data_IF_693671179262
#
_entry.id   IF_693671179262
#
_cell.length_a   1.000
_cell.length_b   1.000
_cell.length_c   1.000
_cell.angle_alpha   90.00
_cell.angle_beta   90.00
_cell.angle_gamma   90.00
#
_symmetry.space_group_name_H-M   'P 1'
#
loop_
_entity.id
_entity.type
_entity.pdbx_description
1 polymer ?
#
# COMPACT_ATOMS: atom_id res chain seq x y z
N UNK A 1 1.24 7.86 -38.12
CA UNK A 1 1.30 6.64 -37.09
C UNK A 1 1.79 7.63 -35.47
N UNK A 2 2.86 7.95 -35.48
CA UNK A 2 3.41 8.61 -34.39
C UNK A 2 2.62 9.89 -33.92
N UNK A 3 2.04 10.63 -35.52
CA UNK A 3 1.01 11.97 -34.82
C UNK A 3 0.10 11.60 -33.78
N UNK A 4 -0.71 10.04 -33.66
CA UNK A 4 -1.71 9.99 -32.94
C UNK A 4 -1.64 9.70 -31.50
N UNK A 5 -0.18 9.61 -30.97
CA UNK A 5 0.93 9.85 -29.60
C UNK A 5 0.61 11.34 -29.53
N UNK A 6 1.13 11.98 -30.34
CA UNK A 6 1.62 13.61 -30.63
C UNK A 6 0.13 14.30 -30.73
N UNK A 7 -0.69 13.35 -31.35
CA UNK A 7 -1.88 14.19 -30.71
C UNK A 7 -2.70 14.18 -29.78
N UNK A 8 -2.07 13.09 -29.14
CA UNK A 8 -3.17 12.43 -27.84
C UNK A 8 -1.90 13.78 -26.74
N UNK A 9 -0.90 13.54 -27.09
CA UNK A 9 0.12 14.33 -25.88
C UNK A 9 -0.44 16.19 -25.96
N UNK A 10 -0.31 16.56 -26.91
CA UNK A 10 -0.90 18.04 -27.21
C UNK A 10 -2.36 18.62 -26.78
N UNK A 11 -3.09 17.22 -26.78
CA UNK A 11 -4.56 17.47 -26.02
C UNK A 11 -4.05 17.87 -24.68
N UNK A 12 -3.44 16.49 -23.96
CA UNK A 12 -3.28 17.14 -22.52
C UNK A 12 -2.41 18.27 -21.54
N UNK A 13 -1.36 18.70 -23.33
CA UNK A 13 -1.15 20.31 -22.61
C UNK A 13 -2.11 21.46 -23.16
N UNK A 14 -3.21 21.00 -23.94
CA UNK A 14 -4.02 22.19 -24.37
C UNK A 14 -5.58 21.99 -22.91
N UNK A 15 -5.46 20.86 -22.57
CA UNK A 15 -6.38 20.88 -21.02
C UNK A 15 -5.67 21.32 -20.01
N UNK A 16 -4.38 21.01 -19.67
CA UNK A 16 -3.51 21.48 -18.80
C UNK A 16 -3.63 23.01 -19.04
N UNK A 17 -3.03 24.30 -19.92
CA UNK A 17 -3.50 25.31 -20.45
C UNK A 17 -4.49 26.08 -19.84
N UNK A 18 -5.66 25.09 -20.01
CA UNK A 18 -7.18 25.40 -20.21
C UNK A 18 -6.90 25.41 -18.59
N UNK A 19 -6.37 24.99 -17.47
CA UNK A 19 -6.35 24.93 -16.18
C UNK A 19 -5.71 26.24 -15.54
N UNK A 20 -5.02 26.70 -16.26
CA UNK A 20 -3.66 28.06 -15.96
C UNK A 20 -2.50 27.95 -15.83
N UNK A 21 -1.57 28.78 -15.81
CA UNK A 21 -0.11 28.50 -16.47
C UNK A 21 1.08 27.96 -15.28
N UNK A 22 1.41 27.00 -16.28
CA UNK A 22 2.28 25.91 -15.12
C UNK A 22 3.55 26.11 -16.39
N UNK A 23 4.76 25.54 -15.64
CA UNK A 23 6.17 25.80 -15.64
C UNK A 23 6.09 24.67 -16.89
N UNK A 24 7.51 24.82 -17.36
CA UNK A 24 7.89 23.40 -18.53
C UNK A 24 8.24 22.19 -18.00
N UNK A 25 8.69 22.46 -16.35
CA UNK A 25 9.06 20.76 -15.49
C UNK A 25 7.80 20.26 -15.78
N UNK A 26 6.56 20.94 -14.91
CA UNK A 26 5.09 20.15 -15.28
C UNK A 26 4.67 20.10 -15.86
N UNK A 27 4.45 20.68 -16.94
CA UNK A 27 4.37 20.27 -18.42
C UNK A 27 5.01 19.17 -18.80
N UNK A 28 6.19 18.39 -18.76
CA UNK A 28 6.91 17.78 -18.55
C UNK A 28 6.37 16.48 -18.12
N UNK A 29 6.60 16.68 -17.15
CA UNK A 29 5.70 15.59 -15.89
C UNK A 29 4.48 14.88 -16.33
N UNK A 30 3.21 15.82 -16.84
CA UNK A 30 2.22 15.52 -17.36
C UNK A 30 2.40 14.49 -18.36
N UNK A 31 3.01 14.79 -19.64
CA UNK A 31 3.54 14.31 -21.23
C UNK A 31 4.24 12.53 -20.29
N UNK A 32 5.01 12.67 -19.35
CA UNK A 32 5.41 11.38 -18.84
C UNK A 32 4.47 10.45 -18.21
N UNK A 33 2.94 11.08 -17.26
CA UNK A 33 2.78 10.25 -16.75
C UNK A 33 1.53 9.58 -17.97
N UNK A 34 1.42 10.38 -19.12
CA UNK A 34 0.78 9.88 -20.38
C UNK A 34 1.36 8.39 -21.31
N UNK A 35 2.65 9.16 -21.30
CA UNK A 35 3.76 8.20 -21.92
C UNK A 35 3.72 6.76 -21.08
N UNK A 36 4.09 6.80 -19.94
CA UNK A 36 3.63 5.53 -19.29
C UNK A 36 2.32 4.62 -19.87
N UNK A 37 1.53 5.40 -19.52
CA UNK A 37 0.57 4.19 -19.93
C UNK A 37 0.50 3.39 -21.28
N UNK A 38 1.54 3.83 -22.57
CA UNK A 38 1.98 2.92 -23.47
C UNK A 38 3.22 1.93 -22.96
N UNK A 39 3.69 2.51 -22.06
CA UNK A 39 4.54 1.47 -21.95
C UNK A 39 4.11 0.34 -20.90
N UNK A 40 2.83 0.84 -19.79
CA UNK A 40 2.71 0.14 -19.07
C UNK A 40 1.44 -1.50 -19.80
N UNK A 41 0.59 -0.68 -20.77
CA UNK A 41 -0.01 -0.99 -21.99
C UNK A 41 1.22 -2.68 -22.63
N UNK A 42 2.54 -1.85 -22.67
CA UNK A 42 3.32 -3.44 -23.62
C UNK A 42 3.86 -3.90 -22.38
N UNK A 43 4.03 -3.69 -21.51
CA UNK A 43 4.57 -4.62 -20.26
C UNK A 43 3.50 -5.52 -20.13
N UNK A 44 1.97 -4.96 -19.42
CA UNK A 44 1.04 -5.61 -19.05
C UNK A 44 0.29 -6.84 -19.97
N UNK A 45 0.58 -6.86 -21.38
CA UNK A 45 -0.14 -7.48 -22.67
C UNK A 45 0.78 -8.50 -22.48
N UNK A 46 1.89 -7.88 -22.27
CA UNK A 46 3.38 -8.76 -22.65
C UNK A 46 3.10 -10.23 -21.78
N UNK A 47 3.38 -11.76 -22.33
CA UNK A 47 3.07 -12.74 -21.71
C UNK A 47 4.49 -12.86 -20.46
N UNK A 48 5.21 -12.63 -21.02
CA UNK A 48 6.42 -12.98 -19.49
C UNK A 48 6.61 -11.84 -18.79
N UNK A 49 5.94 -10.77 -19.03
CA UNK A 49 6.16 -9.29 -17.99
C UNK A 49 4.77 -8.87 -17.45
N UNK A 50 3.81 -9.80 -17.76
CA UNK A 50 2.43 -9.39 -17.42
C UNK A 50 2.39 -9.55 -15.80
N UNK A 51 3.15 -9.76 -15.12
CA UNK A 51 3.15 -10.26 -13.97
C UNK A 51 4.40 -9.82 -12.80
N UNK A 52 5.13 -8.81 -13.33
CA UNK A 52 5.91 -8.03 -12.95
C UNK A 52 5.10 -7.02 -11.68
N UNK A 53 5.45 -7.18 -10.62
CA UNK A 53 4.85 -6.41 -9.54
C UNK A 53 5.31 -4.83 -9.61
N UNK A 54 4.23 -3.88 -9.62
CA UNK A 54 4.44 -2.59 -10.21
C UNK A 54 4.71 -2.20 -8.18
N UNK A 55 5.26 -1.06 -8.20
CA UNK A 55 5.57 -0.85 -6.62
C UNK A 55 5.34 0.87 -6.41
N UNK A 56 5.94 1.45 -5.87
CA UNK A 56 6.64 3.02 -5.65
C UNK A 56 5.54 3.74 -5.98
N UNK A 57 5.87 5.48 -6.32
CA UNK A 57 4.98 6.53 -6.45
C UNK A 57 4.68 6.31 -7.61
N UNK A 58 4.42 5.43 -8.88
CA UNK A 58 3.44 5.40 -10.10
C UNK A 58 2.74 4.53 -9.91
N UNK A 59 2.57 3.48 -8.62
CA UNK A 59 2.22 2.51 -8.16
C UNK A 59 0.81 3.24 -7.56
N UNK A 60 0.89 3.83 -6.34
CA UNK A 60 0.40 5.12 -5.67
C UNK A 60 -0.60 5.64 -6.93
N UNK A 61 0.31 6.42 -7.78
CA UNK A 61 -0.27 7.11 -8.92
C UNK A 61 -1.76 7.13 -9.78
N UNK A 62 -1.23 5.45 -10.71
CA UNK A 62 -2.09 4.76 -11.23
C UNK A 62 -3.22 4.29 -10.40
N UNK A 63 -2.75 3.81 -9.22
CA UNK A 63 -4.04 2.27 -8.80
C UNK A 63 -4.63 3.07 -7.52
N UNK A 64 -4.06 4.21 -6.82
CA UNK A 64 -4.73 5.14 -5.93
C UNK A 64 -5.12 6.25 -5.92
N UNK A 65 -4.87 6.78 -6.92
CA UNK A 65 -5.04 8.16 -7.00
C UNK A 65 -4.41 9.28 -6.49
N UNK A 66 -2.94 8.75 -5.58
CA UNK A 66 -2.24 10.16 -5.14
C UNK A 66 -2.19 11.17 -6.13
N UNK A 67 -2.34 12.30 -5.01
CA UNK A 67 -2.13 13.57 -5.50
C UNK A 67 -1.12 14.40 -6.24
N UNK A 68 -0.01 13.84 -6.53
CA UNK A 68 1.28 14.51 -7.00
C UNK A 68 1.47 13.58 -8.49
N UNK A 69 1.81 14.22 -9.52
CA UNK A 69 2.37 13.59 -9.81
C UNK A 69 4.13 12.35 -9.99
N UNK A 70 3.84 11.22 -11.09
CA UNK A 70 4.75 10.34 -10.45
C UNK A 70 5.58 10.15 -11.97
N UNK A 71 6.91 10.19 -12.12
CA UNK A 71 7.62 10.13 -13.45
C UNK A 71 8.45 8.92 -13.97
N UNK A 72 8.42 7.64 -12.78
CA UNK A 72 9.50 6.78 -12.92
C UNK A 72 8.46 5.27 -12.93
N UNK A 73 8.31 4.37 -13.76
CA UNK A 73 8.03 3.00 -13.26
C UNK A 73 8.78 2.15 -12.74
N UNK A 74 8.67 1.93 -11.45
CA UNK A 74 9.26 1.12 -10.53
C UNK A 74 8.26 -0.60 -10.55
N UNK A 75 9.31 -1.46 -10.94
CA UNK A 75 8.88 -2.83 -10.30
C UNK A 75 9.66 -3.81 -9.97
N UNK A 76 9.34 -5.17 -9.24
CA UNK A 76 9.75 -5.75 -8.87
C UNK A 76 9.42 -7.11 -9.35
N UNK A 77 10.70 -7.84 -9.79
CA UNK A 77 10.84 -9.47 -10.47
C UNK A 77 11.55 -10.29 -9.82
N UNK A 78 10.94 -11.59 -10.17
CA UNK A 78 11.31 -12.85 -9.24
C UNK A 78 12.38 -13.45 -9.50
N UNK A 79 13.32 -12.70 -11.26
CA UNK A 79 14.45 -13.32 -11.47
C UNK A 79 15.43 -12.22 -11.89
N UNK A 80 16.81 -12.94 -12.01
CA UNK A 80 17.89 -12.09 -12.43
C UNK A 80 18.19 -11.28 -13.31
N UNK A 81 18.47 -9.98 -13.27
CA UNK A 81 18.18 -8.97 -14.06
C UNK A 81 19.94 -8.92 -15.07
N UNK A 82 19.92 -9.05 -16.37
CA UNK A 82 20.11 -9.68 -16.90
C UNK A 82 21.37 -8.94 -18.18
N UNK A 83 22.14 -8.35 -18.74
CA UNK A 83 22.07 -7.38 -19.61
C UNK A 83 21.52 -8.08 -20.79
N UNK A 84 21.76 -9.27 -21.27
CA UNK A 84 21.00 -9.75 -22.08
C UNK A 84 19.50 -9.56 -22.40
N UNK A 85 19.03 -10.17 -21.13
CA UNK A 85 17.65 -9.92 -20.98
C UNK A 85 17.04 -8.03 -20.83
N UNK A 86 17.83 -7.46 -20.47
CA UNK A 86 17.97 -5.67 -20.86
C UNK A 86 17.76 -5.92 -22.37
N UNK A 87 18.62 -5.99 -22.95
CA UNK A 87 18.87 -6.34 -24.13
C UNK A 87 17.57 -6.63 -25.41
N UNK A 88 17.26 -7.81 -24.80
CA UNK A 88 15.99 -8.26 -25.40
C UNK A 88 14.45 -7.33 -25.15
N UNK A 89 14.46 -7.10 -23.88
CA UNK A 89 13.37 -6.09 -23.18
C UNK A 89 13.21 -4.60 -24.25
N UNK A 90 14.80 -4.28 -24.41
CA UNK A 90 14.78 -3.07 -25.15
C UNK A 90 14.01 -3.45 -26.20
N UNK A 91 14.98 -4.39 -27.49
CA UNK A 91 14.50 -4.66 -28.44
C UNK A 91 13.01 -4.58 -28.72
N UNK A 92 12.00 -5.16 -27.72
CA UNK A 92 10.59 -5.57 -27.94
C UNK A 92 9.66 -4.41 -27.55
N UNK A 93 10.75 -3.80 -26.61
CA UNK A 93 10.01 -2.42 -27.01
C UNK A 93 9.92 -1.41 -28.06
N UNK A 94 10.93 -1.26 -28.71
CA UNK A 94 11.44 -0.74 -29.42
C UNK A 94 10.01 -1.42 -31.18
N UNK A 95 10.38 -2.77 -31.21
CA UNK A 95 9.60 -3.19 -32.00
C UNK A 95 8.08 -2.89 -31.97
N UNK A 96 7.48 -3.09 -30.63
CA UNK A 96 6.35 -2.57 -29.88
C UNK A 96 5.74 -1.18 -30.55
N UNK A 97 6.39 -0.32 -30.30
CA UNK A 97 6.55 1.16 -30.57
C UNK A 97 6.36 1.13 -32.39
N UNK A 98 7.10 1.07 -32.98
CA UNK A 98 6.93 0.68 -34.31
C UNK A 98 6.06 0.28 -34.93
N UNK A 99 5.98 -0.96 -34.15
CA UNK A 99 4.45 -1.41 -35.41
C UNK A 99 3.13 -1.50 -34.52
N UNK A 100 3.01 -0.70 -33.61
CA UNK A 100 1.68 -0.38 -33.16
C UNK A 100 1.60 1.33 -33.49
N UNK A 101 2.29 1.83 -33.42
CA UNK A 101 2.38 3.58 -33.34
C UNK A 101 3.34 4.09 -34.59
N UNK A 102 3.87 3.18 -35.61
CA UNK A 102 4.34 3.28 -36.41
C UNK A 102 5.96 4.47 -36.18
N UNK A 103 6.95 4.76 -35.02
CA UNK A 103 7.64 4.89 -34.51
C UNK A 103 8.81 5.05 -35.34
N UNK A 104 9.76 5.70 -35.37
CA UNK A 104 11.05 5.53 -35.80
C UNK A 104 12.02 6.29 -34.70
N UNK A 105 13.50 5.82 -35.13
CA UNK A 105 14.59 6.34 -34.31
C UNK A 105 14.70 7.82 -33.70
N UNK A 106 14.22 8.92 -34.64
CA UNK A 106 13.81 10.05 -34.40
C UNK A 106 12.74 10.68 -33.41
N UNK A 107 11.55 9.58 -32.84
CA UNK A 107 10.94 9.34 -32.35
C UNK A 107 11.44 8.99 -30.90
N UNK A 108 11.69 7.84 -31.20
CA UNK A 108 11.81 7.23 -29.50
C UNK A 108 13.13 6.52 -29.99
N UNK A 109 14.14 6.70 -28.77
CA UNK A 109 15.20 5.87 -28.43
C UNK A 109 15.32 5.64 -27.15
N UNK A 110 15.95 4.13 -27.01
CA UNK A 110 16.26 3.58 -25.79
C UNK A 110 17.50 2.91 -25.23
N UNK A 111 17.31 3.24 -24.02
CA UNK A 111 19.16 3.34 -23.24
C UNK A 111 18.82 1.96 -22.17
N UNK A 112 19.73 1.28 -22.19
CA UNK A 112 20.04 0.86 -20.45
C UNK A 112 20.77 1.67 -19.69
N UNK A 113 20.20 1.41 -18.51
CA UNK A 113 20.85 2.30 -17.53
C UNK A 113 20.95 1.63 -16.02
N UNK A 114 22.16 1.82 -15.49
CA UNK A 114 22.37 1.20 -14.14
C UNK A 114 22.23 -0.47 -13.94
N UNK A 115 22.35 -0.81 -15.42
CA UNK A 115 22.46 -2.35 -15.16
C UNK A 115 21.11 -2.86 -14.68
N UNK A 116 19.86 -2.42 -14.33
CA UNK A 116 18.38 -2.83 -13.91
C UNK A 116 17.32 -2.09 -14.65
N UNK A 117 17.48 -1.37 -15.67
CA UNK A 117 16.60 -0.26 -16.11
C UNK A 117 16.58 0.04 -17.40
N UNK A 118 15.80 1.02 -18.04
CA UNK A 118 16.00 1.34 -19.77
C UNK A 118 14.86 2.59 -19.03
N UNK A 119 16.10 3.41 -20.16
CA UNK A 119 15.44 5.03 -20.24
C UNK A 119 14.97 5.25 -21.93
N UNK A 120 13.38 5.12 -21.74
CA UNK A 120 12.73 5.68 -22.81
C UNK A 120 12.78 7.07 -23.16
N UNK A 121 13.56 7.75 -24.17
CA UNK A 121 13.43 8.96 -24.99
C UNK A 121 12.86 9.10 -25.68
N UNK A 122 11.50 10.09 -25.44
CA UNK A 122 10.68 10.56 -26.62
C UNK A 122 11.08 11.83 -26.93
N UNK A 123 11.44 12.11 -28.23
CA UNK A 123 11.96 13.31 -28.61
C UNK A 123 10.98 14.46 -29.52
N UNK A 124 9.59 14.32 -28.66
CA UNK A 124 8.40 15.41 -28.70
C UNK A 124 8.37 16.99 -28.62
N UNK A 125 9.58 17.09 -28.59
CA UNK A 125 9.51 18.41 -27.19
C UNK A 125 9.59 19.44 -28.30
N UNK A 126 9.91 19.84 -29.42
CA UNK A 126 10.09 20.82 -30.35
C UNK A 126 8.17 20.52 -30.94
N UNK A 127 8.36 19.41 -31.22
CA UNK A 127 6.27 19.40 -32.22
C UNK A 127 5.53 19.97 -30.96
N UNK A 128 6.06 19.83 -29.79
CA UNK A 128 4.81 20.31 -28.49
C UNK A 128 5.12 21.56 -28.22
N UNK A 129 6.24 22.24 -28.26
CA UNK A 129 6.57 23.23 -27.69
C UNK A 129 6.57 23.72 -26.17
N UNK A 130 6.78 22.23 -25.45
CA UNK A 130 6.60 22.31 -24.27
C UNK A 130 7.64 23.35 -23.47
N UNK A 131 8.98 24.05 -24.18
CA UNK A 131 9.67 25.38 -23.41
C UNK A 131 10.55 25.10 -22.60
N UNK A 132 10.81 23.80 -22.68
CA UNK A 132 12.03 23.05 -21.44
C UNK A 132 13.17 23.21 -22.57
N UNK A 133 14.57 23.09 -21.64
CA UNK A 133 15.63 23.14 -22.22
C UNK A 133 16.07 21.61 -23.08
N UNK A 134 15.69 20.66 -22.52
CA UNK A 134 15.64 19.17 -23.14
C UNK A 134 14.36 19.50 -24.09
N UNK A 135 14.53 19.03 -25.08
CA UNK A 135 13.31 18.41 -25.85
C UNK A 135 12.79 17.17 -26.46
N UNK A 136 13.40 16.34 -24.86
CA UNK A 136 13.26 15.00 -24.68
C UNK A 136 11.95 14.72 -23.76
N UNK A 137 11.00 13.73 -23.51
CA UNK A 137 10.40 13.31 -22.46
C UNK A 137 10.60 12.52 -22.11
N UNK A 138 11.35 12.18 -20.92
CA UNK A 138 12.02 10.53 -20.54
C UNK A 138 11.01 9.74 -19.53
N UNK A 139 10.75 8.38 -20.14
CA UNK A 139 10.14 7.72 -19.22
C UNK A 139 10.76 6.49 -18.65
N UNK A 140 11.36 6.22 -17.44
CA UNK A 140 11.89 5.18 -17.14
C UNK A 140 11.60 3.87 -16.51
N UNK A 141 12.07 2.63 -17.17
CA UNK A 141 11.39 1.81 -16.18
C UNK A 141 13.02 1.67 -15.45
N UNK A 142 12.49 0.99 -14.39
CA UNK A 142 13.30 0.71 -12.92
C UNK A 142 13.40 -0.97 -12.58
N UNK A 143 13.62 -1.91 -12.72
CA UNK A 143 13.52 -3.41 -12.59
C UNK A 143 14.46 -3.33 -11.31
N UNK A 144 13.78 -4.46 -10.21
CA UNK A 144 15.00 -4.88 -8.98
C UNK A 144 14.36 -5.97 -8.46
N UNK A 145 15.71 -6.93 -8.49
CA UNK A 145 15.57 -8.31 -8.43
C UNK A 145 15.23 -8.97 -6.58
N UNK A 146 14.14 -8.92 -6.50
CA UNK A 146 13.54 -8.38 -5.39
C UNK A 146 12.21 -9.74 -4.67
N UNK A 147 11.96 -10.62 -3.67
CA UNK A 147 11.00 -11.38 -3.40
C UNK A 147 11.04 -11.27 -1.77
N UNK A 148 9.86 -10.83 -1.40
CA UNK A 148 9.33 -10.06 0.09
C UNK A 148 8.24 -11.88 0.21
N UNK A 149 8.80 -12.31 1.00
CA UNK A 149 7.95 -13.80 1.81
C UNK A 149 6.60 -13.26 2.27
N UNK A 150 5.84 -13.90 2.03
CA UNK A 150 4.41 -13.94 2.57
C UNK A 150 3.44 -12.00 2.11
N UNK A 151 4.36 -11.59 1.43
CA UNK A 151 3.85 -10.10 1.33
C UNK A 151 2.92 -10.49 -0.06
N UNK A 152 1.47 -9.28 0.17
CA UNK A 152 -0.05 -9.72 -0.81
C UNK A 152 -0.14 -9.04 -1.93
N UNK A 153 0.19 -9.71 -2.96
CA UNK A 153 -0.29 -8.87 -3.97
C UNK A 153 -1.47 -8.74 -4.66
N UNK A 154 -2.10 -7.96 -5.03
CA UNK A 154 -2.86 -7.49 -5.76
C UNK A 154 -3.19 -7.54 -7.00
N UNK A 155 -4.47 -8.06 -7.90
CA UNK A 155 -4.60 -7.32 -9.81
C UNK A 155 -5.37 -6.37 -9.60
N UNK A 156 -5.04 -5.16 -10.08
CA UNK A 156 -5.93 -4.05 -10.56
C UNK A 156 -6.25 -3.65 -11.87
N UNK A 157 -7.25 -3.76 -12.30
CA UNK A 157 -7.56 -3.64 -13.78
C UNK A 157 -7.58 -1.97 -14.16
N UNK A 158 -7.10 -1.82 -14.75
CA UNK A 158 -6.85 0.08 -15.33
C UNK A 158 -7.39 -0.19 -16.71
N UNK A 159 -8.11 1.42 -16.49
CA UNK A 159 -8.80 1.53 -18.15
C UNK A 159 -8.80 2.88 -17.99
N UNK A 160 -7.51 3.38 -19.17
CA UNK A 160 -7.51 4.59 -19.32
C UNK A 160 -7.20 5.23 -20.83
N UNK A 161 -8.08 6.36 -21.16
CA UNK A 161 -8.35 6.39 -22.92
C UNK A 161 -8.62 5.03 -23.45
N UNK A 162 -7.46 5.05 -24.41
CA UNK A 162 -7.77 3.88 -25.09
C UNK A 162 -7.09 2.55 -24.89
N UNK A 163 -6.35 2.50 -23.27
CA UNK A 163 -6.04 1.22 -22.94
C UNK A 163 -6.77 0.38 -22.06
N UNK A 164 -6.87 -0.87 -21.80
CA UNK A 164 -7.29 -1.64 -20.74
C UNK A 164 -6.18 -2.92 -20.31
N UNK A 165 -5.70 -2.89 -19.10
CA UNK A 165 -4.86 -3.67 -18.86
C UNK A 165 -5.05 -4.35 -17.21
N UNK A 166 -4.08 -5.14 -16.69
CA UNK A 166 -4.37 -5.82 -14.89
C UNK A 166 -2.65 -5.42 -14.62
N UNK A 167 -2.86 -4.20 -13.95
CA UNK A 167 -1.56 -3.88 -13.28
C UNK A 167 -1.72 -5.50 -12.05
N UNK A 168 -0.22 -6.04 -11.69
CA UNK A 168 -0.30 -6.73 -10.47
C UNK A 168 0.85 -5.56 -9.83
N UNK A 169 0.27 -5.42 -8.69
CA UNK A 169 0.73 -4.51 -7.83
C UNK A 169 0.82 -5.22 -5.69
N UNK A 170 1.39 -4.70 -5.35
CA UNK A 170 1.65 -5.17 -3.67
C UNK A 170 0.47 -4.19 -3.13
N UNK A 171 0.04 -4.80 -2.16
CA UNK A 171 -1.51 -4.57 -1.39
C UNK A 171 -0.95 -3.53 -0.84
N UNK A 172 -1.43 -2.35 -0.51
CA UNK A 172 -1.67 -0.67 0.66
C UNK A 172 -0.32 -1.30 1.53
N UNK A 173 -0.72 -2.24 2.44
CA UNK A 173 0.09 -1.99 3.53
C UNK A 173 2.07 -2.39 3.22
N UNK A 174 2.20 -3.12 2.21
CA UNK A 174 3.60 -3.53 1.63
C UNK A 174 3.84 -2.06 0.70
N UNK A 175 3.50 -1.32 0.04
CA UNK A 175 3.55 -0.38 -0.92
C UNK A 175 3.89 1.26 0.19
N UNK A 176 3.21 1.04 1.48
CA UNK A 176 3.66 1.69 2.47
C UNK A 176 4.95 1.17 3.21
N UNK A 177 4.56 0.27 3.02
CA UNK A 177 6.60 -0.72 3.70
C UNK A 177 7.60 0.03 2.81
N UNK A 178 7.43 -0.20 1.73
CA UNK A 178 8.27 -0.16 0.66
C UNK A 178 8.71 1.10 0.54
N UNK A 179 7.69 2.58 0.95
CA UNK A 179 8.49 4.08 1.38
C UNK A 179 8.84 4.01 2.69
N UNK A 180 8.55 3.04 3.47
CA UNK A 180 9.38 3.65 4.59
C UNK A 180 11.17 3.04 4.47
N UNK A 181 11.05 2.01 3.89
CA UNK A 181 12.32 1.21 3.33
C UNK A 181 12.93 2.09 2.88
N UNK A 182 12.83 2.95 2.02
CA UNK A 182 12.92 4.05 0.85
C UNK A 182 13.58 5.31 1.52
N UNK A 183 12.61 5.56 2.66
CA UNK A 183 13.38 6.59 3.77
C UNK A 183 14.65 6.24 4.85
N UNK A 184 14.43 5.03 5.14
CA UNK A 184 15.46 4.70 5.88
C UNK A 184 16.79 4.18 5.22
N UNK A 185 16.75 3.44 3.80
CA UNK A 185 17.69 2.82 3.26
C UNK A 185 18.58 3.56 2.11
N UNK A 186 18.50 4.94 2.01
CA UNK A 186 19.03 5.70 0.74
C UNK A 186 19.72 5.92 1.04
N UNK A 187 20.71 6.41 0.76
CA UNK A 187 21.94 6.91 0.14
C UNK A 187 22.43 8.30 0.07
N UNK A 188 23.19 9.09 0.81
CA UNK A 188 23.93 10.50 0.18
C UNK A 188 23.19 10.77 -1.12
N UNK A 189 22.61 11.66 -1.39
CA UNK A 189 22.85 12.21 -3.04
C UNK A 189 22.67 13.38 -2.88
N UNK A 190 23.51 14.18 -4.18
CA UNK A 190 23.68 15.53 -3.88
C UNK A 190 23.27 16.61 -5.37
N UNK A 191 22.88 17.44 -5.48
CA UNK A 191 22.80 18.34 -6.41
C UNK A 191 24.27 19.60 -6.26
N UNK A 192 24.62 19.70 -6.95
CA UNK A 192 26.26 20.86 -6.37
C UNK A 192 26.52 20.54 -4.91
N UNK A 193 26.84 21.15 -4.34
CA UNK A 193 27.56 20.51 -3.06
C UNK A 193 26.83 20.21 -1.72
N UNK A 194 25.50 20.61 -2.04
CA UNK A 194 24.39 19.69 -0.97
C UNK A 194 24.31 18.67 -1.72
N UNK A 195 23.77 17.57 0.06
CA UNK A 195 24.10 16.35 0.07
C UNK A 195 22.96 16.38 1.09
N UNK A 196 21.37 15.63 0.08
CA UNK A 196 20.31 14.75 1.36
C UNK A 196 20.41 13.31 0.95
N UNK A 197 20.06 13.07 2.60
CA UNK A 197 20.16 11.55 2.44
C UNK A 197 18.46 11.10 2.09
N UNK A 198 16.89 12.11 1.92
CA UNK A 198 15.82 11.75 1.61
C UNK A 198 15.45 12.10 0.02
N UNK A 199 14.41 12.25 -0.24
CA UNK A 199 13.70 12.86 -1.19
C UNK A 199 12.40 13.38 -0.91
N UNK A 200 11.62 14.53 -1.07
CA UNK A 200 10.66 15.05 -0.34
C UNK A 200 9.53 14.42 -0.77
N UNK A 201 9.32 13.80 -2.02
CA UNK A 201 8.19 12.67 -2.72
C UNK A 201 7.84 11.43 -1.71
N UNK A 202 9.05 10.89 -1.07
CA UNK A 202 8.95 9.87 -0.21
C UNK A 202 8.21 10.19 1.31
N UNK A 203 8.52 11.58 1.23
CA UNK A 203 7.69 11.95 2.62
C UNK A 203 6.51 12.12 2.36
N UNK A 204 6.19 13.01 1.16
CA UNK A 204 4.49 13.27 0.60
C UNK A 204 3.69 12.31 0.84
N UNK A 205 4.56 10.54 0.23
CA UNK A 205 3.89 9.77 0.20
C UNK A 205 3.29 8.96 1.59
N UNK A 206 4.54 9.19 2.25
CA UNK A 206 4.56 8.46 3.63
C UNK A 206 3.09 8.92 4.21
N UNK A 207 3.34 10.48 4.33
CA UNK A 207 2.18 11.69 4.43
C UNK A 207 0.87 10.99 4.37
N UNK A 208 0.63 11.23 2.77
CA UNK A 208 -0.36 10.03 2.27
C UNK A 208 -1.01 8.97 2.65
N UNK A 209 -0.12 7.88 2.94
CA UNK A 209 -0.20 6.68 3.39
C UNK A 209 -1.20 6.89 5.05
N UNK A 210 -0.35 7.53 5.75
CA UNK A 210 -0.58 7.95 7.43
C UNK A 210 -1.98 8.20 7.15
N UNK A 211 -2.14 9.83 6.20
CA UNK A 211 -3.68 10.28 6.60
C UNK A 211 -4.85 8.89 6.08
N UNK A 212 -4.56 7.91 5.33
CA UNK A 212 -5.49 6.80 5.22
C UNK A 212 -5.24 5.29 6.38
N UNK A 213 -4.59 5.70 7.28
CA UNK A 213 -4.08 5.10 8.15
C UNK A 213 -3.78 4.00 8.00
N UNK A 214 -3.44 3.54 7.15
CA UNK A 214 -2.43 2.55 6.36
C UNK A 214 -1.25 1.78 7.71
N UNK A 215 -1.31 0.73 8.21
CA UNK A 215 -0.28 -0.01 8.86
C UNK A 215 0.31 -0.67 7.97
N UNK A 216 2.42 -0.26 7.83
CA UNK A 216 3.01 -0.97 7.03
C UNK A 216 3.24 -2.14 7.38
N UNK A 217 3.44 -3.28 6.07
CA UNK A 217 3.98 -4.55 6.34
C UNK A 217 5.07 -4.57 7.06
N UNK A 218 5.45 -5.20 8.26
CA UNK A 218 6.66 -5.58 8.90
C UNK A 218 7.34 -6.95 8.23
N UNK A 219 6.42 -8.08 7.55
CA UNK A 219 7.48 -8.74 6.83
C UNK A 219 8.11 -8.28 6.02
N UNK A 220 7.73 -7.40 4.66
CA UNK A 220 8.84 -6.38 3.97
C UNK A 220 9.57 -5.90 4.67
N UNK A 221 9.42 -4.88 5.35
CA UNK A 221 10.48 -4.12 6.02
C UNK A 221 11.55 -5.01 6.53
N UNK A 222 11.03 -5.97 7.22
CA UNK A 222 12.62 -7.37 7.55
C UNK A 222 12.84 -7.78 6.58
N UNK A 223 12.15 -8.34 5.63
CA UNK A 223 12.92 -8.76 4.34
C UNK A 223 13.78 -7.90 3.35
N UNK A 224 13.70 -6.38 3.47
CA UNK A 224 14.80 -4.95 3.31
C UNK A 224 15.76 -5.05 4.38
N UNK A 225 15.73 -5.80 5.28
CA UNK A 225 16.67 -5.67 6.62
C UNK A 225 16.48 -4.64 7.45
N UNK A 226 15.02 -4.62 8.13
CA UNK A 226 14.45 -3.31 8.64
C UNK A 226 14.44 -3.77 9.80
N UNK A 227 14.74 -4.04 10.77
CA UNK A 227 14.33 -4.62 11.73
C UNK A 227 13.81 -4.19 12.80
N UNK A 228 12.18 -3.61 12.77
CA UNK A 228 11.78 -2.87 14.10
C UNK A 228 10.84 -3.84 14.98
N UNK A 229 10.34 -4.09 16.26
CA UNK A 229 9.89 -4.77 16.94
C UNK A 229 8.26 -4.36 16.68
N UNK A 230 7.89 -3.33 16.84
CA UNK A 230 6.82 -2.89 16.52
C UNK A 230 6.44 -2.05 15.99
N UNK A 231 5.12 -0.85 15.93
CA UNK A 231 4.64 0.23 15.19
C UNK A 231 4.78 1.20 15.94
N UNK A 232 5.53 1.25 17.52
CA UNK A 232 5.83 2.53 18.36
C UNK A 232 7.17 2.89 17.72
N UNK A 233 7.98 1.66 17.95
CA UNK A 233 9.48 2.18 17.87
C UNK A 233 9.84 2.04 16.26
N UNK A 234 8.79 1.89 14.97
CA UNK A 234 9.03 2.15 13.58
C UNK A 234 8.52 3.81 13.85
N UNK A 235 7.60 4.29 14.56
CA UNK A 235 7.43 5.85 14.50
C UNK A 235 8.25 6.95 15.20
N UNK A 236 8.65 6.07 16.31
CA UNK A 236 10.33 6.87 17.17
C UNK A 236 10.86 6.87 15.67
N UNK A 237 11.67 5.78 15.16
CA UNK A 237 13.06 5.69 14.21
C UNK A 237 12.40 6.55 12.86
N UNK A 238 11.11 6.63 12.88
CA UNK A 238 10.90 7.72 11.46
C UNK A 238 10.66 9.03 12.03
N UNK A 239 10.37 9.74 13.09
CA UNK A 239 10.04 10.70 13.56
C UNK A 239 11.36 11.17 14.16
N UNK A 240 12.62 10.42 14.69
CA UNK A 240 13.87 10.93 14.52
C UNK A 240 14.35 11.06 12.99
N UNK A 241 13.67 10.82 12.14
CA UNK A 241 14.62 11.04 10.62
C UNK A 241 13.34 12.14 9.91
N UNK A 242 12.43 12.17 10.61
CA UNK A 242 11.36 13.59 10.00
C UNK A 242 12.25 14.88 10.23
N UNK A 243 12.81 14.95 11.72
CA UNK A 243 13.04 16.11 12.19
C UNK A 243 14.87 16.47 11.29
N UNK A 244 15.11 15.83 10.37
CA UNK A 244 16.46 15.83 9.60
C UNK A 244 16.11 16.35 8.42
N UNK A 245 14.93 16.32 7.89
CA UNK A 245 14.47 16.16 6.15
C UNK A 245 14.30 18.09 6.42
N UNK A 246 14.87 18.15 5.23
CA UNK A 246 15.46 19.82 4.57
C UNK A 246 13.79 20.48 4.35
N UNK A 247 13.76 21.10 4.19
CA UNK A 247 12.81 22.21 3.61
C UNK A 247 12.67 22.22 2.03
N UNK A 248 13.69 22.78 2.26
CA UNK A 248 14.34 23.33 0.87
C UNK A 248 14.34 21.98 -0.03
N UNK A 249 14.96 21.18 0.47
CA UNK A 249 15.00 19.71 -0.51
C UNK A 249 13.43 18.93 -0.83
N UNK A 250 12.80 19.35 -0.02
CA UNK A 250 11.57 19.05 -0.06
C UNK A 250 10.47 19.96 -1.11
N UNK A 251 11.09 21.07 -1.03
CA UNK A 251 10.51 22.26 -2.09
C UNK A 251 11.07 22.11 -3.47
N UNK A 252 12.09 21.68 -3.75
CA UNK A 252 12.58 21.55 -4.72
C UNK A 252 12.34 20.38 -5.80
N UNK A 253 12.04 18.89 -5.05
CA UNK A 253 11.11 17.50 -5.19
C UNK A 253 10.16 17.60 -5.63
N UNK A 254 9.47 18.15 -4.98
CA UNK A 254 8.09 18.14 -4.79
C UNK A 254 7.27 19.37 -5.42
N UNK A 255 7.84 20.65 -5.47
CA UNK A 255 6.86 21.62 -6.33
C UNK A 255 6.49 21.15 -7.82
N UNK A 256 7.43 20.37 -8.72
CA UNK A 256 7.84 20.37 -9.78
C UNK A 256 6.72 19.25 -10.29
N UNK A 257 6.11 18.31 -9.03
CA UNK A 257 5.22 17.44 -9.07
C UNK A 257 4.09 17.73 -8.96
N UNK A 258 3.50 18.65 -8.88
CA UNK A 258 2.37 19.38 -8.70
C UNK A 258 1.84 20.61 -9.71
N UNK A 259 0.47 20.40 -10.02
CA UNK A 259 0.05 21.87 -11.01
C UNK A 259 -0.56 22.88 -10.07
N UNK A 260 -1.05 22.44 -9.00
CA UNK A 260 -2.00 23.34 -7.65
C UNK A 260 -0.41 24.02 -6.88
N UNK A 261 0.18 24.78 -7.15
CA UNK A 261 0.93 26.02 -6.83
C UNK A 261 0.60 25.93 -5.13
N UNK A 262 -0.40 26.58 -5.01
CA UNK A 262 -0.99 26.63 -3.43
C UNK A 262 -1.03 25.56 -2.51
N UNK A 263 -1.83 24.59 -2.92
CA UNK A 263 -1.83 22.92 -2.47
C UNK A 263 -0.31 22.73 -1.58
N UNK A 264 0.62 23.05 -2.72
CA UNK A 264 2.19 21.78 -2.07
C UNK A 264 2.44 22.98 -1.07
N UNK A 265 2.34 24.46 -1.59
CA UNK A 265 3.25 25.46 -0.88
C UNK A 265 2.54 25.40 0.61
N UNK A 266 1.48 25.22 0.66
CA UNK A 266 0.07 24.69 2.06
C UNK A 266 0.83 23.93 3.14
N UNK A 267 1.44 22.53 1.95
CA UNK A 267 1.43 21.46 2.32
C UNK A 267 3.07 21.56 3.27
N UNK A 268 3.90 22.25 1.80
CA UNK A 268 5.26 22.65 2.60
C UNK A 268 5.57 23.17 4.14
N UNK A 269 4.75 24.38 4.17
CA UNK A 269 4.84 24.92 5.55
C UNK A 269 4.14 24.21 6.79
N UNK A 270 3.21 23.03 6.53
CA UNK A 270 2.36 22.02 7.45
C UNK A 270 3.04 20.58 7.69
N UNK A 271 3.69 20.25 6.87
CA UNK A 271 3.86 18.84 6.55
C UNK A 271 4.54 18.27 7.86
N UNK A 272 5.72 18.97 8.33
CA UNK A 272 6.05 18.51 10.14
C UNK A 272 4.83 18.49 11.31
N UNK A 273 4.10 19.02 11.36
CA UNK A 273 3.04 19.10 12.60
C UNK A 273 2.27 18.16 11.95
N UNK A 274 1.85 18.12 10.44
CA UNK A 274 0.87 17.44 10.06
C UNK A 274 1.19 16.04 10.26
N UNK A 275 2.78 15.43 10.24
CA UNK A 275 3.35 14.39 10.73
C UNK A 275 3.15 14.02 11.96
N UNK A 276 4.16 14.92 13.06
CA UNK A 276 3.51 15.06 14.59
C UNK A 276 1.86 14.13 14.81
N UNK A 277 0.86 15.23 13.83
CA UNK A 277 -0.47 15.02 14.36
C UNK A 277 -1.11 13.69 13.89
N UNK A 278 -0.44 13.05 13.00
CA UNK A 278 -0.75 11.87 11.98
C UNK A 278 0.14 10.75 12.94
N UNK A 279 0.97 10.40 13.48
CA UNK A 279 1.48 9.33 14.57
C UNK A 279 0.70 9.78 15.64
N UNK A 280 0.38 10.77 16.94
CA UNK A 280 -0.60 10.31 17.42
C UNK A 280 -2.06 10.16 17.05
N UNK A 281 -2.42 10.48 15.99
CA UNK A 281 -3.97 9.69 15.42
C UNK A 281 -3.80 8.47 15.14
N UNK A 282 -2.73 7.61 15.29
CA UNK A 282 -2.49 6.06 15.11
C UNK A 282 -2.62 5.57 15.97
N UNK A 283 -2.87 6.55 17.27
CA UNK A 283 -3.47 5.98 19.14
C UNK A 283 -2.95 4.68 19.08
N UNK A 284 -1.77 4.12 19.26
CA UNK A 284 -1.00 2.84 19.13
C UNK A 284 -1.14 2.54 20.83
N UNK A 285 -1.70 1.42 21.31
CA UNK A 285 -1.94 1.16 22.48
C UNK A 285 -1.34 0.20 22.85
N UNK A 286 -0.59 0.13 24.37
CA UNK A 286 -0.12 -1.53 24.96
C UNK A 286 -0.88 -2.19 25.58
N UNK A 287 -1.47 -2.95 25.37
CA UNK A 287 -2.50 -4.03 26.05
C UNK A 287 -1.91 -4.46 27.21
N UNK A 288 -2.26 -4.28 28.76
CA UNK A 288 -1.68 -5.26 29.69
C UNK A 288 -2.69 -6.30 30.00
N UNK A 289 -3.81 -5.86 31.01
CA UNK A 289 -4.33 -7.76 31.21
C UNK A 289 -6.11 -7.23 30.77
N UNK A 290 -6.55 -8.77 30.64
CA UNK A 290 -7.44 -8.92 29.88
C UNK A 290 -8.99 -8.85 31.42
N UNK A 291 -9.23 -7.34 31.05
CA UNK A 291 -10.26 -7.03 32.31
C UNK A 291 -11.65 -7.81 32.06
N UNK A 292 -12.18 -7.81 31.15
CA UNK A 292 -13.67 -8.43 31.38
C UNK A 292 -13.99 -8.99 29.77
N UNK A 293 -14.71 -10.60 29.40
CA UNK A 293 -15.28 -10.46 27.99
C UNK A 293 -16.84 -10.31 28.06
N UNK A 294 -17.12 -9.45 27.27
CA UNK A 294 -18.96 -9.60 26.69
C UNK A 294 -19.08 -10.06 25.47
N UNK A 295 -20.58 -11.00 25.66
CA UNK A 295 -20.92 -11.95 24.67
C UNK A 295 -22.05 -10.74 24.34
N UNK A 296 -22.34 -10.72 23.10
CA UNK A 296 -23.86 -10.13 22.35
C UNK A 296 -24.24 -10.62 21.30
N UNK A 297 -25.37 -11.69 21.25
CA UNK A 297 -26.10 -11.29 19.71
C UNK A 297 -26.80 -10.73 19.57
N UNK A 298 -27.11 -10.57 18.59
CA UNK A 298 -27.63 -9.92 17.37
C UNK A 298 -28.77 -10.11 16.38
N UNK A 299 -29.53 -10.59 17.41
CA UNK A 299 -30.66 -11.17 16.94
C UNK A 299 -31.50 -10.88 15.11
N UNK A 300 -31.09 -9.73 14.72
CA UNK A 300 -31.29 -9.12 13.46
C UNK A 300 -30.43 -9.49 12.40
N UNK A 301 -29.12 -10.12 12.63
CA UNK A 301 -27.86 -10.48 11.43
C UNK A 301 -27.88 -11.70 12.22
N UNK A 302 -28.15 -12.71 13.24
CA UNK A 302 -27.64 -14.15 13.49
C UNK A 302 -25.94 -13.94 13.68
N UNK A 303 -25.85 -12.74 14.32
CA UNK A 303 -23.86 -12.51 14.12
C UNK A 303 -24.18 -12.50 16.08
N UNK A 304 -22.90 -13.73 16.40
CA UNK A 304 -22.58 -13.98 18.10
C UNK A 304 -21.16 -13.22 17.91
N UNK A 305 -21.26 -11.89 19.13
CA UNK A 305 -19.69 -11.00 18.96
C UNK A 305 -19.42 -11.48 20.01
N UNK A 306 -18.26 -11.53 20.06
CA UNK A 306 -17.02 -12.30 21.92
C UNK A 306 -15.70 -11.16 21.88
N UNK A 307 -16.61 -9.71 22.45
CA UNK A 307 -15.73 -8.91 22.85
C UNK A 307 -14.76 -9.22 24.42
N UNK A 308 -13.52 -9.00 23.95
CA UNK A 308 -12.33 -9.01 24.96
C UNK A 308 -11.73 -7.77 25.28
N UNK A 309 -11.96 -7.24 26.34
CA UNK A 309 -11.58 -5.96 26.72
C UNK A 309 -10.63 -5.60 27.62
N UNK A 310 -9.49 -5.36 27.06
CA UNK A 310 -8.02 -4.98 27.63
C UNK A 310 -8.03 -3.65 28.67
N UNK A 311 -7.16 -3.86 29.76
CA UNK A 311 -6.63 -2.55 30.21
C UNK A 311 -5.35 -2.71 29.40
N UNK A 312 -4.88 -0.64 28.99
CA UNK A 312 -3.77 -0.41 28.48
C UNK A 312 -2.92 0.62 29.60
N UNK A 313 -1.61 0.39 29.09
CA UNK A 313 -0.52 0.91 30.39
C UNK A 313 -1.12 2.69 30.26
N UNK A 314 -1.47 3.15 29.43
CA UNK A 314 -2.27 5.00 29.90
C UNK A 314 -3.65 4.63 30.72
N UNK A 315 -3.83 3.60 31.25
CA UNK A 315 -5.10 3.41 31.81
C UNK A 315 -6.21 3.37 31.52
N UNK A 316 -6.35 3.68 30.31
CA UNK A 316 -7.93 3.19 29.65
C UNK A 316 -8.20 1.77 28.78
N UNK A 317 -9.21 1.97 28.06
CA UNK A 317 -9.96 0.57 27.76
C UNK A 317 -9.52 -0.15 25.91
N UNK A 318 -8.59 -1.00 25.86
CA UNK A 318 -9.19 -1.56 23.96
C UNK A 318 -9.95 -3.04 23.90
N UNK A 319 -10.78 -3.10 23.00
CA UNK A 319 -11.63 -4.25 22.40
C UNK A 319 -10.90 -4.93 21.07
N UNK A 320 -10.80 -6.64 21.60
CA UNK A 320 -10.81 -7.47 20.16
C UNK A 320 -11.96 -7.80 20.35
N UNK A 321 -13.15 -7.66 19.08
CA UNK A 321 -13.75 -8.30 18.84
C UNK A 321 -14.25 -9.47 17.60
N UNK A 322 -14.22 -10.66 18.04
CA UNK A 322 -14.34 -11.93 17.59
C UNK A 322 -15.85 -12.24 17.25
N UNK A 323 -16.55 -11.95 16.04
CA UNK A 323 -17.25 -12.79 15.20
C UNK A 323 -17.51 -13.55 14.85
N UNK A 324 -19.39 -14.35 14.94
CA UNK A 324 -19.24 -16.00 14.39
C UNK A 324 -20.51 -15.57 14.08
N UNK A 325 -21.44 -16.16 13.34
CA UNK A 325 -22.43 -16.77 12.90
C UNK A 325 -23.06 -17.57 14.03
N UNK A 326 -24.00 -16.98 14.85
CA UNK A 326 -25.00 -18.14 15.69
C UNK A 326 -25.51 -19.76 15.50
N UNK A 327 -24.73 -20.03 13.66
CA UNK A 327 -25.67 -21.17 13.30
C UNK A 327 -23.95 -21.84 13.91
N UNK A 328 -22.65 -21.78 14.01
CA UNK A 328 -21.70 -22.33 14.90
C UNK A 328 -22.06 -22.94 16.29
N UNK A 329 -23.21 -22.00 16.80
CA UNK A 329 -24.01 -22.39 18.37
C UNK A 329 -25.07 -23.17 17.76
N UNK A 330 -25.97 -23.21 17.46
CA UNK A 330 -27.13 -23.85 17.48
C UNK A 330 -26.99 -25.67 16.99
N UNK A 331 -26.29 -25.38 15.56
CA UNK A 331 -25.59 -26.76 15.24
C UNK A 331 -24.43 -27.81 15.47
N UNK A 332 -25.08 -29.19 15.20
CA UNK A 332 -23.68 -30.05 15.45
C UNK A 332 -22.24 -29.65 14.74
N UNK A 333 -22.33 -29.19 13.44
CA UNK A 333 -21.00 -28.90 12.78
C UNK A 333 -20.49 -28.05 13.45
N UNK A 334 -20.62 -27.19 14.22
CA UNK A 334 -19.97 -26.04 15.08
C UNK A 334 -19.68 -26.76 16.67
N UNK A 335 -19.94 -27.90 17.06
CA UNK A 335 -19.55 -29.05 17.93
C UNK A 335 -17.97 -28.86 17.94
N UNK A 336 -17.26 -28.07 19.32
CA UNK A 336 -16.02 -27.69 19.70
C UNK A 336 -15.16 -29.07 20.46
N UNK A 337 -14.25 -29.55 20.51
CA UNK A 337 -13.52 -30.50 21.70
C UNK A 337 -12.39 -29.37 21.84
N UNK A 338 -12.78 -28.21 21.93
CA UNK A 338 -11.81 -27.05 22.88
C UNK A 338 -12.11 -27.21 24.46
N UNK A 339 -10.98 -26.74 25.27
CA UNK A 339 -11.25 -27.54 26.76
C UNK A 339 -11.49 -25.83 27.14
N UNK A 340 -12.53 -25.81 27.52
CA UNK A 340 -12.96 -24.51 28.30
C UNK A 340 -12.22 -23.96 29.26
N UNK A 341 -11.98 -23.16 29.61
CA UNK A 341 -10.90 -22.13 29.66
C UNK A 341 -11.36 -21.13 31.02
N UNK A 342 -11.92 -21.94 32.49
CA UNK A 342 -12.96 -21.28 33.43
C UNK A 342 -12.51 -20.10 34.03
N UNK A 343 -11.21 -19.56 34.08
CA UNK A 343 -10.67 -18.44 34.42
C UNK A 343 -10.77 -17.09 33.50
N UNK A 344 -11.10 -17.65 32.65
CA UNK A 344 -11.88 -16.64 31.03
C UNK A 344 -12.91 -16.43 31.13
N UNK A 345 -13.75 -17.28 31.22
CA UNK A 345 -15.09 -17.30 31.52
C UNK A 345 -16.09 -16.69 32.84
N UNK A 346 -14.78 -17.13 33.69
CA UNK A 346 -15.32 -16.23 35.17
C UNK A 346 -15.16 -15.05 34.91
N UNK A 347 -14.40 -14.25 33.96
CA UNK A 347 -14.12 -12.58 33.62
C UNK A 347 -15.66 -12.40 32.55
N UNK A 348 -16.06 -13.38 32.03
CA UNK A 348 -17.70 -12.88 31.18
C UNK A 348 -18.32 -11.55 32.23
N UNK A 349 -18.99 -10.43 31.75
CA UNK A 349 -20.28 -9.63 32.17
C UNK A 349 -21.09 -9.46 31.68
N UNK A 350 -22.16 -9.04 31.96
CA UNK A 350 -23.73 -8.47 31.82
C UNK A 350 -24.56 -10.05 31.48
N UNK A 351 -25.93 -9.36 30.96
CA UNK A 351 -27.04 -10.83 31.81
C UNK A 351 -27.07 -11.80 31.03
N UNK A 352 -25.74 -12.29 30.24
CA UNK A 352 -25.66 -13.64 29.77
C UNK A 352 -24.60 -14.30 30.70
N UNK A 353 -23.91 -13.91 30.95
CA UNK A 353 -22.85 -14.21 32.24
C UNK A 353 -23.15 -15.78 32.67
N UNK A 354 -24.90 -15.75 33.82
CA UNK A 354 -25.30 -17.09 34.12
C UNK A 354 -25.86 -18.14 33.29
N UNK A 355 -26.44 -17.73 31.78
CA UNK A 355 -27.24 -18.31 30.90
C UNK A 355 -26.12 -18.67 29.55
N UNK A 356 -24.63 -18.43 29.86
CA UNK A 356 -24.13 -19.25 28.56
C UNK A 356 -23.90 -20.36 28.32
N UNK A 357 -24.35 -21.22 27.30
CA UNK A 357 -24.31 -22.59 26.76
C UNK A 357 -22.58 -22.98 26.88
N UNK A 358 -23.11 -24.54 26.84
CA UNK A 358 -21.62 -25.00 26.78
C UNK A 358 -20.65 -24.71 25.66
N UNK A 359 -21.47 -24.62 24.57
CA UNK A 359 -20.60 -24.22 23.06
C UNK A 359 -20.37 -23.12 23.19
N UNK A 360 -20.96 -21.59 23.95
CA UNK A 360 -20.42 -20.46 23.91
C UNK A 360 -19.51 -20.32 24.79
N UNK A 361 -18.83 -20.90 26.19
CA UNK A 361 -17.63 -20.92 26.35
C UNK A 361 -16.83 -21.64 25.96
N UNK A 362 -16.42 -22.70 25.07
CA UNK A 362 -15.62 -23.49 23.76
C UNK A 362 -15.22 -22.67 23.23
N UNK A 363 -16.31 -21.46 22.54
CA UNK A 363 -15.97 -20.25 21.55
C UNK A 363 -14.78 -19.11 22.81
N UNK A 364 -15.79 -18.83 23.27
CA UNK A 364 -14.81 -17.66 24.67
C UNK A 364 -13.74 -18.39 24.79
N UNK A 365 -13.03 -19.65 24.38
CA UNK A 365 -12.24 -20.01 25.02
C UNK A 365 -11.27 -20.35 24.01
N UNK A 366 -11.87 -20.79 22.70
CA UNK A 366 -11.28 -21.01 21.28
C UNK A 366 -10.56 -19.18 21.26
N UNK A 367 -11.76 -18.42 20.94
CA UNK A 367 -11.15 -17.21 20.49
C UNK A 367 -10.76 -16.65 21.00
N UNK A 368 -10.53 -16.33 22.62
CA UNK A 368 -9.01 -16.26 23.92
C UNK A 368 -7.82 -16.72 23.31
N UNK A 369 -8.00 -17.74 23.03
CA UNK A 369 -6.43 -18.35 22.48
C UNK A 369 -5.70 -17.57 21.64
N UNK A 370 -6.85 -17.35 20.25
CA UNK A 370 -6.20 -16.76 19.27
C UNK A 370 -5.28 -15.39 19.39
N UNK A 371 -6.89 -14.68 20.65
CA UNK A 371 -6.13 -13.07 20.91
C UNK A 371 -4.95 -13.40 21.96
N UNK A 372 -4.45 -14.20 22.44
CA UNK A 372 -3.52 -13.68 23.50
C UNK A 372 -2.59 -14.58 22.37
N UNK A 373 -2.49 -15.25 21.29
CA UNK A 373 -1.69 -15.63 20.47
C UNK A 373 -1.11 -14.48 19.93
N UNK A 374 -2.28 -13.79 19.26
CA UNK A 374 -1.83 -12.25 18.55
C UNK A 374 -1.23 -11.31 19.11
N UNK A 375 -1.69 -11.15 20.35
CA UNK A 375 -1.41 -10.19 21.07
C UNK A 375 0.18 -10.20 21.86
N UNK A 376 0.70 -12.31 21.67
CA UNK A 376 2.23 -11.86 22.03
C UNK A 376 3.21 -11.82 20.72
N UNK A 377 2.29 -12.38 19.61
CA UNK A 377 2.97 -11.62 17.98
C UNK A 377 3.11 -10.75 18.02
N UNK A 378 2.37 -9.33 18.68
CA UNK A 378 2.56 -8.09 18.42
C UNK A 378 3.17 -7.14 19.85
N UNK A 379 3.91 -8.18 20.21
CA UNK A 379 4.12 -7.30 21.94
C UNK A 379 3.15 -6.81 22.74
N UNK A 380 1.92 -7.28 22.33
CA UNK A 380 0.67 -6.68 23.07
C UNK A 380 0.11 -5.29 22.79
N UNK A 381 0.98 -4.38 21.52
CA UNK A 381 0.68 -3.83 20.84
C UNK A 381 -0.23 -3.60 19.98
N UNK A 382 -1.46 -2.46 19.93
CA UNK A 382 -2.43 -2.56 19.59
C UNK A 382 -2.92 -1.51 18.66
N UNK A 383 -2.80 -1.47 17.47
CA UNK A 383 -3.43 -0.16 16.52
C UNK A 383 -5.25 -0.01 17.22
N UNK A 384 -5.38 1.77 17.56
CA UNK A 384 -6.53 2.33 17.79
C UNK A 384 -7.36 1.76 19.10
N UNK A 385 -8.70 1.62 19.33
CA UNK A 385 -9.32 1.28 20.58
C UNK A 385 -10.09 0.09 20.15
N UNK A 386 -10.07 -0.47 19.00
CA UNK A 386 -10.38 -1.76 19.04
C UNK A 386 -10.33 -2.32 17.52
N UNK A 387 -10.00 -3.41 17.52
CA UNK A 387 -9.76 -4.45 16.48
C UNK A 387 -11.48 -5.58 16.27
N UNK A 388 -12.08 -5.47 15.26
CA UNK A 388 -12.97 -6.34 14.55
C UNK A 388 -12.73 -7.09 13.71
N UNK A 389 -13.21 -9.25 14.27
CA UNK A 389 -12.62 -9.87 12.92
C UNK A 389 -13.91 -9.51 12.07
N UNK A 390 -13.56 -10.51 10.39
CA UNK A 390 -14.90 -10.85 9.86
C UNK A 390 -15.81 -11.41 10.49
N UNK A 391 -17.13 -12.13 9.66
CA UNK A 391 -18.33 -12.51 10.79
C UNK A 391 -17.65 -13.71 10.13
N UNK A 392 -17.00 -14.64 10.77
CA UNK A 392 -17.19 -16.40 10.17
C UNK A 392 -18.52 -17.22 10.24
N UNK A 393 -18.81 -17.35 9.42
CA UNK A 393 -19.47 -18.50 8.50
C UNK A 393 -19.11 -19.82 8.18
N UNK A 394 -19.82 -21.33 8.33
CA UNK A 394 -19.65 -22.36 7.58
C UNK A 394 -20.66 -22.29 6.21
N UNK A 395 -21.32 -20.94 5.84
CA UNK A 395 -22.05 -21.04 4.52
C UNK A 395 -21.97 -20.01 3.36
N UNK A 396 -21.58 -20.25 2.41
CA UNK A 396 -21.26 -19.71 1.30
C UNK A 396 -22.41 -18.43 0.74
N UNK A 397 -23.36 -18.54 0.92
CA UNK A 397 -24.69 -18.08 0.55
C UNK A 397 -24.84 -16.74 0.78
N UNK A 398 -24.57 -15.75 -0.61
CA UNK A 398 -24.94 -14.07 -0.23
C UNK A 398 -23.31 -13.78 0.47
N UNK A 399 -22.58 -14.46 0.46
CA UNK A 399 -21.00 -13.79 1.31
C UNK A 399 -20.95 -12.56 0.83
N UNK A 400 -20.30 -11.81 1.41
CA UNK A 400 -19.87 -10.27 1.72
C UNK A 400 -18.21 -10.79 2.23
N UNK A 401 -17.40 -11.34 0.86
CA UNK A 401 -15.95 -11.09 1.43
C UNK A 401 -15.20 -10.06 2.17
N UNK A 402 -15.71 -8.71 2.41
CA UNK A 402 -15.17 -7.64 2.75
C UNK A 402 -15.69 -8.05 4.13
N UNK A 403 -16.64 -8.62 4.33
CA UNK A 403 -17.06 -8.46 5.66
C UNK A 403 -17.53 -9.85 6.71
N UNK A 404 -17.06 -10.78 5.91
CA UNK A 404 -17.59 -12.40 5.93
C UNK A 404 -16.46 -13.35 5.75
N UNK A 405 -16.03 -14.14 6.59
CA UNK A 405 -15.21 -15.06 5.89
C UNK A 405 -16.43 -16.67 5.79
N UNK A 406 -15.82 -17.48 4.97
CA UNK A 406 -16.49 -19.24 5.28
C UNK A 406 -15.08 -20.17 5.71
N UNK A 407 -15.40 -20.44 6.68
CA UNK A 407 -14.58 -21.30 7.34
C UNK A 407 -15.33 -22.79 7.80
N UNK A 408 -14.63 -24.20 7.59
CA UNK A 408 -15.02 -25.18 8.25
C UNK A 408 -14.07 -25.35 9.67
N UNK A 409 -14.74 -25.91 10.49
CA UNK A 409 -14.16 -26.67 11.73
C UNK A 409 -12.61 -26.35 11.57
N UNK A 410 -11.54 -27.43 11.25
CA UNK A 410 -10.89 -27.30 11.09
C UNK A 410 -9.86 -26.06 10.57
N UNK A 411 -10.57 -25.53 9.72
CA UNK A 411 -9.73 -24.29 9.03
C UNK A 411 -9.93 -23.23 10.27
N UNK A 412 -11.08 -23.01 11.17
CA UNK A 412 -11.19 -22.48 12.40
C UNK A 412 -10.28 -22.86 13.09
N UNK A 413 -10.30 -24.46 13.49
CA UNK A 413 -9.20 -24.13 14.74
C UNK A 413 -7.62 -24.07 14.10
N UNK A 414 -7.12 -24.37 13.38
CA UNK A 414 -5.85 -23.70 12.62
C UNK A 414 -5.68 -22.29 12.21
N UNK A 415 -6.48 -22.22 11.78
CA UNK A 415 -6.21 -20.06 11.59
C UNK A 415 -5.56 -19.09 12.83
N UNK A 416 -4.69 -18.25 12.45
CA UNK A 416 -4.23 -16.86 13.06
C UNK A 416 -5.47 -16.66 13.57
N UNK A 417 -5.73 -15.15 14.50
CA UNK A 417 -6.80 -13.92 14.60
C UNK A 417 -6.48 -13.32 12.77
N UNK A 418 -5.09 -13.23 12.81
CA UNK A 418 -5.13 -12.31 11.87
C UNK A 418 -5.68 -12.29 10.26
N UNK A 419 -5.85 -13.68 10.26
CA UNK A 419 -6.69 -14.50 8.73
C UNK A 419 -8.00 -14.32 9.84
N UNK A 420 -8.49 -13.43 10.30
CA UNK A 420 -10.01 -13.09 10.62
C UNK A 420 -10.20 -11.81 10.47
N UNK A 421 -9.23 -10.76 10.69
CA UNK A 421 -9.00 -9.28 11.35
C UNK A 421 -10.03 -8.91 9.85
N UNK A 422 -10.77 -7.47 9.96
CA UNK A 422 -11.44 -7.54 8.42
C UNK A 422 -10.32 -6.61 7.64
#
# INVERSE_FOLDING_TARGET
>A
MSEQILAILKRKLDDLASSGEVDAETRRNVLKEELQFYVLNFIYYHPEYNNWIMYGGSALRIIHDLNRMSVDLDFEVSHAITEKFLDELKKEIEKYFTNNYGTDKDFLSIKIVNGRGLLLRFHVGNALGIGHASQQVHVKIDLNHFSAPKTVTERRPINQDQFSFVIVAYNMSALMASKIAAIFLRGRRGVGAKTYEEKGRDIYDLLWYMNKKVVPDFDYLVAKGIDVSDLRALFDKLTLQMNKVSNDNLKQDLVPLFVDRTYIENWLKNWLESYLRLVEEYDVRTLTRLAYVRVHQDFSTDVLSFSYIYNTENGEIARIICRLSDYWIHFREGDLLTKINEKVVALVEGDIKDNLSHKQKQYISLFYEKVEKYLKKTNRIMLGVGITTKVVRMTADNLNQKEQIVLNKSALLSCELDDLLK
#
